data_IF_553181893198
#
_entry.id   IF_553181893198
#
_cell.length_a   1.000
_cell.length_b   1.000
_cell.length_c   1.000
_cell.angle_alpha   90.00
_cell.angle_beta   90.00
_cell.angle_gamma   90.00
#
_symmetry.space_group_name_H-M   'P 1'
#
loop_
_entity.id
_entity.type
_entity.pdbx_description
1 polymer ?
#
# COMPACT_ATOMS: atom_id res chain seq x y z
N UNK A 1 4.90 9.82 4.18
CA UNK A 1 3.94 9.49 4.52
C UNK A 1 2.96 8.72 3.58
N UNK A 2 2.26 10.21 3.37
CA UNK A 2 1.30 10.56 2.37
C UNK A 2 1.75 10.38 0.37
N UNK A 3 3.17 10.88 0.61
CA UNK A 3 3.88 10.51 -0.48
C UNK A 3 4.29 8.90 -1.00
N UNK A 4 4.57 8.12 0.13
CA UNK A 4 4.67 6.73 -0.12
C UNK A 4 3.73 6.02 -0.07
N UNK A 5 2.19 6.71 0.06
CA UNK A 5 0.91 5.81 -0.50
C UNK A 5 0.46 6.31 -1.43
N UNK A 6 1.01 7.35 -2.07
CA UNK A 6 0.98 8.24 -3.95
C UNK A 6 1.57 7.20 -4.50
N UNK A 7 3.06 7.07 -4.42
CA UNK A 7 3.91 5.93 -5.47
C UNK A 7 3.06 4.61 -5.12
N UNK A 8 2.77 4.44 -4.08
CA UNK A 8 2.38 2.65 -4.63
C UNK A 8 0.84 2.79 -5.08
N UNK A 9 0.68 3.93 -5.16
CA UNK A 9 -0.97 4.02 -5.60
C UNK A 9 -0.91 3.88 -7.56
N UNK A 10 0.36 4.65 -7.90
CA UNK A 10 1.01 5.18 -9.06
C UNK A 10 1.28 3.43 -9.67
N UNK A 11 1.85 2.56 -8.61
CA UNK A 11 2.58 1.40 -9.32
C UNK A 11 1.09 0.48 -9.23
N UNK A 12 0.44 0.86 -8.54
CA UNK A 12 -1.15 -0.40 -8.58
C UNK A 12 -1.62 -0.02 -9.60
N UNK A 13 -2.05 1.16 -10.00
CA UNK A 13 -2.93 1.59 -10.68
C UNK A 13 -2.10 1.25 -12.53
N UNK A 14 -1.26 1.19 -12.66
CA UNK A 14 -1.10 0.46 -14.32
C UNK A 14 -0.80 -0.59 -14.29
N UNK A 15 -1.09 -1.49 -13.43
CA UNK A 15 -0.98 -2.57 -13.12
C UNK A 15 -2.19 -3.20 -13.75
N UNK A 16 -1.65 -3.71 -15.15
CA UNK A 16 -2.81 -4.44 -16.35
C UNK A 16 -3.09 -5.98 -15.62
N UNK A 17 -4.30 -6.29 -15.93
CA UNK A 17 -4.69 -7.48 -15.54
C UNK A 17 -5.24 -8.64 -14.16
N UNK A 18 -6.11 -7.54 -13.95
CA UNK A 18 -6.08 -7.73 -12.14
C UNK A 18 -7.90 -7.26 -12.03
N UNK A 19 -8.43 -8.65 -12.49
CA UNK A 19 -9.91 -8.64 -11.88
C UNK A 19 -10.69 -9.97 -12.45
N UNK A 20 -10.33 -10.69 -11.23
CA UNK A 20 -11.47 -11.97 -11.21
C UNK A 20 -12.55 -11.48 -10.15
N UNK A 21 -14.01 -11.28 -10.42
CA UNK A 21 -14.70 -11.72 -9.84
C UNK A 21 -15.31 -13.03 -9.12
N UNK A 22 -14.51 -12.97 -7.92
CA UNK A 22 -15.16 -14.19 -7.22
C UNK A 22 -16.80 -14.06 -6.59
N UNK A 23 -17.02 -15.31 -6.94
CA UNK A 23 -18.73 -15.74 -6.66
C UNK A 23 -19.17 -15.45 -4.95
N UNK A 24 -18.04 -14.77 -4.24
CA UNK A 24 -18.29 -15.13 -3.10
C UNK A 24 -18.01 -13.34 -2.28
N UNK A 25 -17.82 -12.49 -3.29
CA UNK A 25 -17.47 -11.43 -2.95
C UNK A 25 -18.88 -10.27 -2.06
N UNK A 26 -18.29 -9.67 -1.35
CA UNK A 26 -19.13 -8.91 -0.76
C UNK A 26 -19.58 -7.76 -1.38
N UNK A 27 -21.13 -7.91 -2.02
CA UNK A 27 -21.51 -6.69 -3.25
C UNK A 27 -21.38 -4.80 -3.04
N UNK A 28 -21.01 -4.92 -1.66
CA UNK A 28 -20.42 -3.23 -1.39
C UNK A 28 -19.40 -2.85 -2.21
N UNK A 29 -18.53 -4.16 -1.52
CA UNK A 29 -16.91 -4.21 -1.76
C UNK A 29 -16.80 -4.16 -3.85
N UNK A 30 -17.58 -5.55 -3.88
CA UNK A 30 -17.54 -5.56 -5.71
C UNK A 30 -18.41 -4.00 -6.45
N UNK A 31 -18.98 -3.31 -5.67
CA UNK A 31 -19.41 -2.07 -6.30
C UNK A 31 -18.85 -1.29 -6.40
N UNK A 32 -18.03 -1.15 -5.12
CA UNK A 32 -16.67 0.08 -4.84
C UNK A 32 -15.58 -0.61 -5.92
N UNK A 33 -15.15 -1.12 -5.71
CA UNK A 33 -13.99 -1.70 -6.88
C UNK A 33 -14.48 -1.55 -8.25
N UNK A 34 -15.34 -0.94 -8.82
CA UNK A 34 -15.97 -0.60 -10.07
C UNK A 34 -15.38 0.75 -10.10
N UNK A 35 -15.39 1.35 -8.75
CA UNK A 35 -15.25 3.11 -8.63
C UNK A 35 -14.04 3.45 -8.32
N UNK A 36 -13.21 2.97 -7.41
CA UNK A 36 -11.43 3.31 -7.05
C UNK A 36 -10.70 1.97 -7.57
N UNK A 37 -9.81 2.69 -7.79
CA UNK A 37 -8.49 1.84 -7.66
C UNK A 37 -7.89 1.08 -7.27
N UNK A 38 -7.21 -0.12 -7.70
CA UNK A 38 -7.23 -1.46 -6.96
C UNK A 38 -6.60 -1.39 -5.66
N UNK A 39 -5.53 -0.62 -6.12
CA UNK A 39 -4.77 -0.31 -4.75
C UNK A 39 -5.78 0.21 -3.15
N UNK A 40 -6.72 1.04 -4.03
CA UNK A 40 -7.60 1.72 -2.74
C UNK A 40 -8.55 0.87 -2.24
N UNK A 41 -9.04 -0.14 -3.24
CA UNK A 41 -10.02 -1.33 -2.95
C UNK A 41 -9.42 -2.00 -2.26
N UNK A 42 -8.03 -2.52 -2.45
CA UNK A 42 -7.79 -3.40 -1.32
C UNK A 42 -7.35 -2.95 0.17
N UNK A 43 -7.32 -1.54 0.22
CA UNK A 43 -6.92 -0.98 1.41
C UNK A 43 -8.39 -0.99 2.14
N UNK A 44 -9.22 -1.19 1.59
CA UNK A 44 -10.86 -0.85 2.18
C UNK A 44 -11.45 -2.04 2.13
N UNK A 45 -10.91 -3.19 1.54
CA UNK A 45 -11.40 -4.48 1.75
C UNK A 45 -10.98 -4.80 2.96
N UNK A 46 -9.51 -3.91 3.52
CA UNK A 46 -8.99 -4.40 4.80
C UNK A 46 -9.36 -4.48 5.75
N UNK A 47 -10.01 -2.99 5.98
CA UNK A 47 -10.86 -2.31 7.45
C UNK A 47 -12.21 -2.98 6.81
N UNK A 48 -12.86 -3.28 5.80
CA UNK A 48 -13.95 -3.76 6.04
C UNK A 48 -13.79 -4.49 6.94
N UNK A 49 -13.39 -5.96 6.42
CA UNK A 49 -12.59 -7.41 7.29
C UNK A 49 -12.84 -6.77 8.74
N UNK A 50 -12.13 -6.15 9.02
CA UNK A 50 -11.93 -6.09 10.59
C UNK A 50 -13.15 -5.31 10.87
N UNK A 51 -14.03 -4.55 10.57
CA UNK A 51 -15.00 -3.72 10.77
C UNK A 51 -16.36 -5.17 11.22
N UNK A 52 -16.59 -5.75 9.89
CA UNK A 52 -17.74 -6.71 10.15
C UNK A 52 -17.25 -8.12 10.78
N UNK A 53 -15.84 -8.24 11.38
CA UNK A 53 -15.62 -9.49 11.60
C UNK A 53 -16.64 -10.00 12.90
N UNK A 54 -17.31 -10.85 13.31
CA UNK A 54 -17.43 -11.31 14.33
C UNK A 54 -17.17 -11.15 15.70
N UNK A 55 -15.44 -11.43 15.33
CA UNK A 55 -14.61 -11.01 16.42
C UNK A 55 -14.22 -9.44 16.93
N UNK A 56 -14.69 -8.59 16.11
CA UNK A 56 -14.19 -6.98 16.22
C UNK A 56 -14.37 -6.60 17.70
N UNK A 57 -13.49 -5.95 18.35
CA UNK A 57 -13.59 -6.07 19.81
C UNK A 57 -13.88 -4.16 19.67
N UNK A 58 -14.60 -3.75 19.15
CA UNK A 58 -14.78 -2.32 19.00
C UNK A 58 -16.59 -2.13 19.90
N UNK A 59 -16.82 -1.57 20.72
CA UNK A 59 -17.72 -0.93 20.99
C UNK A 59 -18.21 0.30 20.93
N UNK A 60 -19.49 0.68 20.41
CA UNK A 60 -20.17 1.82 19.89
C UNK A 60 -21.14 2.36 20.81
N UNK A 61 -20.67 3.98 21.03
CA UNK A 61 -21.15 4.81 21.79
C UNK A 61 -21.96 6.13 21.09
N UNK A 62 -22.93 5.94 21.04
CA UNK A 62 -23.35 7.39 20.43
C UNK A 62 -23.46 8.63 21.38
N UNK A 63 -22.77 9.82 21.61
CA UNK A 63 -22.87 10.51 22.12
C UNK A 63 -23.52 11.61 21.83
N UNK A 64 -24.10 11.87 20.61
CA UNK A 64 -24.65 13.13 20.31
C UNK A 64 -24.87 12.55 18.60
N UNK A 65 -26.73 13.66 18.14
CA UNK A 65 -26.67 13.28 16.88
C UNK A 65 -25.28 13.66 16.03
N UNK A 66 -25.53 12.94 15.15
CA UNK A 66 -23.86 12.77 14.54
C UNK A 66 -22.68 12.74 14.93
N UNK A 67 -22.48 12.19 16.18
CA UNK A 67 -21.11 11.74 16.77
C UNK A 67 -21.00 10.49 17.75
N UNK A 68 -20.18 9.65 17.47
CA UNK A 68 -19.90 8.58 18.48
C UNK A 68 -18.66 8.28 18.58
N UNK A 69 -18.63 7.64 19.67
CA UNK A 69 -17.17 7.09 20.14
C UNK A 69 -16.92 5.40 19.83
N UNK A 70 -16.14 4.73 19.33
CA UNK A 70 -15.81 3.89 18.80
C UNK A 70 -14.41 3.60 19.84
N UNK A 71 -14.98 2.80 21.03
CA UNK A 71 -14.06 2.06 21.74
C UNK A 71 -13.58 0.57 21.52
N UNK A 72 -11.94 0.06 21.70
CA UNK A 72 -11.42 -0.75 21.07
C UNK A 72 -11.35 -1.92 22.82
N UNK A 73 -12.51 -2.12 23.12
CA UNK A 73 -12.66 -3.37 24.41
C UNK A 73 -10.93 -3.86 25.01
N UNK A 74 -10.69 -4.59 24.26
CA UNK A 74 -9.06 -5.01 24.21
C UNK A 74 -8.13 -3.93 24.60
N UNK A 75 -7.58 -2.69 24.79
CA UNK A 75 -6.59 -2.06 24.90
C UNK A 75 -7.42 -0.67 25.65
N UNK A 76 -8.83 -0.47 25.52
CA UNK A 76 -9.54 0.94 26.10
C UNK A 76 -9.39 1.81 24.80
N UNK A 77 -8.25 2.03 23.82
CA UNK A 77 -8.13 3.08 22.87
C UNK A 77 -9.75 3.14 22.25
N UNK A 78 -10.23 4.74 22.34
CA UNK A 78 -11.26 5.20 22.14
C UNK A 78 -10.97 6.25 20.83
N UNK A 79 -11.69 6.16 20.04
CA UNK A 79 -11.93 6.89 18.44
C UNK A 79 -13.18 7.88 18.52
N UNK A 80 -13.13 9.19 18.36
CA UNK A 80 -14.07 10.06 18.14
C UNK A 80 -14.47 9.93 16.54
N UNK A 81 -15.73 9.24 16.11
CA UNK A 81 -16.14 9.40 14.62
C UNK A 81 -17.66 10.29 14.23
N UNK A 82 -17.14 10.95 13.49
CA UNK A 82 -18.28 11.94 12.89
C UNK A 82 -18.67 10.47 11.62
N UNK A 83 -20.65 10.76 12.68
CA UNK A 83 -20.87 9.26 11.64
C UNK A 83 -21.74 10.61 10.46
N UNK A 84 -22.27 11.82 10.82
CA UNK A 84 -23.02 11.94 9.36
C UNK A 84 -21.63 12.80 8.39
N UNK A 85 -20.52 13.30 8.72
CA UNK A 85 -19.24 13.23 7.28
C UNK A 85 -18.54 11.77 6.89
N UNK A 86 -19.02 10.77 7.90
CA UNK A 86 -17.86 9.37 7.70
C UNK A 86 -16.61 9.18 8.27
N UNK A 87 -16.05 10.43 9.17
CA UNK A 87 -15.00 10.83 9.46
C UNK A 87 -14.28 10.34 11.20
N UNK A 88 -13.00 9.94 11.03
CA UNK A 88 -12.59 9.80 12.08
C UNK A 88 -10.91 10.04 12.21
N UNK A 89 -10.29 10.55 13.36
CA UNK A 89 -9.23 11.21 13.00
C UNK A 89 -8.02 10.12 13.10
N UNK A 90 -8.29 8.91 13.42
CA UNK A 90 -7.42 7.61 13.15
C UNK A 90 -6.11 7.69 12.18
N UNK A 91 -4.93 6.80 12.34
CA UNK A 91 -3.98 7.12 11.40
C UNK A 91 -4.25 7.09 9.94
N UNK A 92 -5.03 5.67 9.67
CA UNK A 92 -5.55 5.03 8.75
C UNK A 92 -6.50 6.64 7.94
N UNK A 93 -7.56 6.78 8.56
CA UNK A 93 -7.95 7.85 7.88
C UNK A 93 -7.56 9.10 7.18
N UNK A 94 -6.42 9.88 8.70
CA UNK A 94 -5.86 10.80 8.44
C UNK A 94 -4.73 10.63 7.18
N UNK A 95 -4.02 9.61 6.90
CA UNK A 95 -3.30 9.47 5.62
C UNK A 95 -3.80 8.87 4.57
N UNK A 96 -4.99 8.26 4.85
CA UNK A 96 -5.37 7.08 3.43
C UNK A 96 -6.55 8.12 2.56
N UNK A 97 -7.00 8.91 3.81
CA UNK A 97 -8.44 9.38 3.50
C UNK A 97 -10.13 8.70 3.05
N UNK A 98 -9.51 7.04 3.05
CA UNK A 98 -10.39 6.47 2.79
C UNK A 98 -11.13 6.05 3.74
N UNK A 99 -12.45 5.01 3.71
CA UNK A 99 -12.95 4.70 5.33
C UNK A 99 -12.44 3.83 5.80
N UNK A 100 -12.31 4.01 7.06
CA UNK A 100 -11.57 3.33 8.34
C UNK A 100 -12.30 2.60 8.67
N UNK A 101 -11.63 1.56 9.80
CA UNK A 101 -12.85 0.40 10.46
C UNK A 101 -13.70 0.95 11.44
N UNK A 102 -13.19 1.72 12.46
CA UNK A 102 -14.07 2.59 13.18
C UNK A 102 -15.21 3.52 12.83
N UNK A 103 -15.43 3.60 11.35
CA UNK A 103 -16.45 4.47 10.41
C UNK A 103 -17.38 3.42 10.19
N UNK A 104 -16.86 2.50 9.53
CA UNK A 104 -17.39 1.24 9.21
C UNK A 104 -18.05 0.95 10.04
N UNK A 105 -17.88 0.20 11.08
CA UNK A 105 -18.00 -0.20 12.40
C UNK A 105 -19.53 0.15 12.88
N UNK A 106 -18.95 1.29 13.34
CA UNK A 106 -19.96 2.16 14.13
C UNK A 106 -21.35 2.41 12.93
N UNK A 107 -21.32 2.57 11.39
CA UNK A 107 -22.26 2.69 10.72
C UNK A 107 -22.68 1.22 10.44
N UNK A 108 -21.93 0.06 10.93
CA UNK A 108 -22.75 -1.35 11.15
C UNK A 108 -23.49 -0.91 12.13
N UNK A 109 -22.91 -0.76 13.11
CA UNK A 109 -23.57 -0.81 14.85
C UNK A 109 -24.96 -0.07 14.99
N UNK A 110 -24.85 1.48 14.22
CA UNK A 110 -26.11 2.35 14.40
C UNK A 110 -27.15 1.91 12.74
N UNK A 111 -26.71 0.72 12.40
CA UNK A 111 -27.73 -0.13 11.08
C UNK A 111 -28.15 1.07 10.18
N UNK A 112 -27.25 1.67 9.81
CA UNK A 112 -26.98 2.09 8.23
C UNK A 112 -27.19 1.25 7.19
N UNK A 113 -27.99 1.89 5.88
CA UNK A 113 -27.94 1.19 5.14
C UNK A 113 -26.93 0.05 4.40
N UNK A 114 -25.38 0.86 3.92
CA UNK A 114 -24.21 0.66 3.65
C UNK A 114 -23.55 0.48 5.15
N UNK A 115 -22.52 -0.38 5.12
CA UNK A 115 -20.97 -0.32 5.78
C UNK A 115 -20.20 0.89 5.57
N UNK A 116 -19.75 0.53 3.65
CA UNK A 116 -19.13 1.26 3.66
C UNK A 116 -19.69 3.02 3.16
N UNK A 117 -19.04 3.66 3.53
CA UNK A 117 -19.71 5.01 3.20
C UNK A 117 -19.95 5.68 2.41
N UNK A 118 -20.96 6.39 2.01
CA UNK A 118 -21.55 6.72 0.24
C UNK A 118 -19.75 7.06 -0.27
N UNK A 119 -19.92 6.80 -1.92
CA UNK A 119 -18.58 7.38 -2.72
C UNK A 119 -18.26 9.24 -2.57
N UNK A 120 -19.48 10.20 -2.53
CA UNK A 120 -18.90 11.59 -1.98
C UNK A 120 -18.31 11.69 -0.66
N UNK A 121 -18.06 10.37 -0.30
CA UNK A 121 -16.64 10.59 1.28
C UNK A 121 -15.42 10.52 0.54
N UNK A 122 -15.50 9.74 -0.69
CA UNK A 122 -14.13 9.02 -0.96
C UNK A 122 -13.61 9.88 -1.85
N UNK A 123 -12.38 10.56 -1.50
CA UNK A 123 -11.23 11.49 -2.52
C UNK A 123 -11.19 11.33 -3.64
N UNK A 124 -11.24 12.25 -4.48
CA UNK A 124 -11.72 11.68 -6.14
C UNK A 124 -10.07 11.57 -6.73
N UNK A 125 -9.11 11.29 -5.85
CA UNK A 125 -8.02 10.99 -6.48
C UNK A 125 -7.89 9.56 -6.33
N UNK A 126 -8.79 8.41 -5.61
CA UNK A 126 -8.67 7.24 -5.94
C UNK A 126 -10.04 6.98 -6.48
N UNK A 127 -10.53 7.87 -6.79
CA UNK A 127 -11.49 7.27 -7.71
C UNK A 127 -11.41 7.10 -9.77
N UNK A 128 -11.10 5.57 -10.60
CA UNK A 128 -10.88 5.81 -11.44
C UNK A 128 -11.09 6.64 -12.51
N UNK A 129 -12.73 6.72 -12.44
CA UNK A 129 -13.36 7.62 -13.86
C UNK A 129 -13.54 9.41 -12.80
N UNK A 130 -12.63 9.99 -11.92
CA UNK A 130 -12.39 10.93 -11.83
C UNK A 130 -11.85 11.85 -13.01
N UNK A 131 -12.08 13.58 -13.13
CA UNK A 131 -11.56 13.82 -14.46
C UNK A 131 -9.96 14.22 -13.77
N UNK A 132 -10.21 14.31 -12.62
CA UNK A 132 -8.28 14.64 -12.31
C UNK A 132 -7.29 13.50 -12.09
N UNK A 133 -8.56 12.42 -12.71
CA UNK A 133 -6.97 11.39 -12.89
C UNK A 133 -7.50 10.60 -14.59
N UNK A 134 -7.89 11.90 -15.27
CA UNK A 134 -8.02 11.64 -16.58
C UNK A 134 -6.95 11.87 -17.70
N UNK A 135 -5.68 11.08 -17.59
CA UNK A 135 -4.72 11.35 -18.71
C UNK A 135 -4.83 11.69 -19.62
N UNK A 136 -6.28 11.64 -20.46
CA UNK A 136 -6.44 12.02 -21.41
C UNK A 136 -7.17 13.77 -21.97
N UNK A 137 -7.49 14.10 -20.64
CA UNK A 137 -8.07 15.53 -20.36
C UNK A 137 -7.04 16.68 -19.30
N UNK A 138 -6.26 17.42 -19.66
CA UNK A 138 -5.82 18.07 -18.76
C UNK A 138 -4.40 18.08 -19.33
N UNK A 139 -3.25 18.99 -18.90
CA UNK A 139 -1.79 18.75 -18.89
C UNK A 139 -1.84 17.81 -17.91
N UNK A 140 -1.24 16.66 -17.82
CA UNK A 140 -0.76 15.59 -16.54
C UNK A 140 0.82 16.62 -16.18
N UNK A 141 0.11 17.72 -15.31
CA UNK A 141 0.37 18.41 -14.46
C UNK A 141 1.06 17.02 -13.03
N UNK A 142 2.15 16.62 -13.52
CA UNK A 142 3.35 16.16 -12.02
C UNK A 142 2.55 16.54 -10.58
N UNK A 143 1.70 16.10 -9.90
CA UNK A 143 1.82 16.06 -8.37
C UNK A 143 2.55 16.92 -7.98
N UNK A 144 3.24 17.96 -7.67
CA UNK A 144 4.25 18.79 -8.49
C UNK A 144 5.78 18.14 -7.30
N UNK A 145 6.74 17.81 -8.18
CA UNK A 145 7.62 17.84 -7.99
C UNK A 145 8.46 19.51 -8.43
N UNK A 146 8.76 19.76 -6.82
CA UNK A 146 9.56 21.07 -6.98
C UNK A 146 10.90 20.63 -7.89
N UNK A 147 10.86 21.18 -8.78
CA UNK A 147 12.31 21.34 -10.08
C UNK A 147 13.13 22.36 -8.89
N UNK A 148 13.56 21.63 -7.91
CA UNK A 148 15.07 21.93 -7.75
C UNK A 148 15.87 21.63 -8.33
N UNK A 149 16.72 22.90 -9.80
CA UNK A 149 17.51 21.88 -10.35
C UNK A 149 18.89 21.53 -9.54
N UNK A 150 18.81 20.13 -9.06
CA UNK A 150 19.33 19.11 -8.93
C UNK A 150 20.50 18.98 -10.02
N UNK A 151 21.20 19.04 -9.78
CA UNK A 151 22.62 18.74 -10.93
C UNK A 151 22.22 16.88 -10.97
N UNK A 152 21.82 16.82 -12.85
CA UNK A 152 21.84 15.63 -13.58
C UNK A 152 22.26 14.90 -12.88
N UNK A 153 21.34 13.48 -12.61
CA UNK A 153 21.62 12.10 -11.66
C UNK A 153 22.72 11.66 -12.62
N UNK A 154 23.70 11.51 -12.33
CA UNK A 154 24.64 11.10 -13.38
C UNK A 154 24.30 9.76 -14.19
N UNK A 155 23.61 10.04 -15.11
CA UNK A 155 23.56 8.77 -15.60
C UNK A 155 24.89 8.03 -16.24
N UNK A 156 25.02 6.92 -15.39
CA UNK A 156 25.99 6.06 -15.44
C UNK A 156 26.27 5.28 -16.56
N UNK A 157 26.94 5.42 -17.20
CA UNK A 157 27.17 4.91 -18.41
C UNK A 157 26.59 3.26 -18.59
N UNK A 158 26.04 3.26 -19.42
CA UNK A 158 25.53 1.46 -19.91
C UNK A 158 26.74 0.86 -19.89
N UNK A 159 26.85 0.11 -19.25
CA UNK A 159 28.31 -1.12 -18.84
C UNK A 159 27.93 -1.97 -19.87
N UNK A 160 29.29 -2.49 -21.23
CA UNK A 160 28.58 -3.72 -21.75
C UNK A 160 28.81 -4.69 -21.41
N UNK A 161 27.99 -5.52 -22.06
CA UNK A 161 27.83 -7.07 -21.63
C UNK A 161 29.21 -7.18 -21.37
N UNK A 162 29.89 -7.40 -22.11
CA UNK A 162 31.66 -7.81 -22.17
C UNK A 162 32.11 -7.16 -20.34
N UNK A 163 32.02 -5.94 -20.39
CA UNK A 163 32.33 -5.25 -19.29
C UNK A 163 31.98 -6.12 -18.10
N UNK A 164 30.17 -6.15 -17.90
CA UNK A 164 29.88 -6.60 -17.05
C UNK A 164 30.43 -7.94 -16.68
N UNK A 165 30.70 -9.13 -17.33
CA UNK A 165 31.08 -10.26 -17.34
C UNK A 165 32.44 -10.30 -16.82
N UNK A 166 32.92 -9.23 -17.43
CA UNK A 166 34.83 -9.08 -17.01
C UNK A 166 34.69 -8.54 -15.41
N UNK A 167 33.79 -7.71 -15.16
CA UNK A 167 34.33 -7.06 -13.99
C UNK A 167 33.72 -7.94 -12.67
N UNK A 168 32.36 -8.24 -13.20
CA UNK A 168 31.64 -9.61 -11.82
C UNK A 168 32.60 -11.02 -11.69
N UNK A 169 33.38 -11.42 -12.72
CA UNK A 169 34.60 -12.39 -12.80
C UNK A 169 35.43 -12.12 -11.59
N UNK A 170 35.66 -10.89 -12.28
CA UNK A 170 37.15 -10.31 -11.32
C UNK A 170 37.21 -10.16 -9.95
N UNK A 171 35.65 -9.31 -9.57
CA UNK A 171 35.07 -9.61 -8.56
C UNK A 171 34.97 -10.87 -7.48
N UNK A 172 34.36 -11.74 -8.19
CA UNK A 172 34.02 -12.94 -8.12
C UNK A 172 35.16 -13.80 -7.53
N UNK A 173 36.07 -13.94 -8.19
CA UNK A 173 37.56 -14.77 -8.24
C UNK A 173 38.05 -14.19 -6.79
N UNK A 174 38.39 -12.76 -6.41
CA UNK A 174 38.60 -11.78 -5.25
C UNK A 174 37.57 -13.18 -3.83
N UNK A 175 36.59 -13.25 -4.42
CA UNK A 175 36.03 -13.76 -2.93
C UNK A 175 36.17 -15.14 -2.82
N UNK A 176 36.11 -16.02 -4.06
CA UNK A 176 36.75 -17.03 -4.27
C UNK A 176 38.77 -17.39 -3.33
N UNK A 177 39.10 -16.67 -3.22
CA UNK A 177 40.58 -16.44 -3.02
C UNK A 177 39.80 -16.49 -1.47
N UNK A 178 39.39 -15.36 -0.87
CA UNK A 178 38.69 -14.89 0.42
C UNK A 178 38.75 -16.48 1.05
N UNK A 179 37.41 -16.61 0.91
CA UNK A 179 37.01 -17.97 1.21
C UNK A 179 38.11 -18.99 1.72
N UNK A 180 38.52 -19.18 0.36
CA UNK A 180 39.88 -20.24 0.72
C UNK A 180 40.38 -20.60 1.22
N UNK A 181 40.67 -19.03 2.32
CA UNK A 181 41.39 -18.83 3.41
C UNK A 181 40.75 -18.57 4.47
N UNK A 182 39.83 -19.02 4.88
CA UNK A 182 38.84 -19.05 5.99
C UNK A 182 38.65 -20.48 6.87
N UNK A 183 38.40 -20.14 7.62
CA UNK A 183 37.94 -21.08 9.14
C UNK A 183 36.95 -21.93 8.68
N UNK A 184 36.71 -23.02 9.01
CA UNK A 184 35.52 -23.70 8.35
C UNK A 184 34.15 -23.35 8.80
N UNK A 185 33.71 -23.23 9.96
CA UNK A 185 32.94 -22.10 10.76
C UNK A 185 32.33 -20.71 10.10
N UNK A 186 33.76 -19.77 9.91
CA UNK A 186 33.55 -18.75 8.77
C UNK A 186 33.02 -18.97 7.76
N UNK A 187 33.71 -19.85 7.10
CA UNK A 187 33.27 -20.27 5.61
C UNK A 187 31.78 -20.87 5.35
N UNK A 188 31.04 -21.72 6.33
CA UNK A 188 29.70 -21.81 6.22
C UNK A 188 29.18 -20.99 6.04
N UNK A 189 29.37 -20.03 7.05
CA UNK A 189 28.11 -18.94 7.27
C UNK A 189 28.25 -17.75 5.96
N UNK A 190 29.82 -17.70 5.43
CA UNK A 190 29.75 -17.04 4.18
C UNK A 190 29.21 -17.31 2.89
N UNK A 191 29.38 -18.87 2.57
CA UNK A 191 28.78 -19.36 1.28
C UNK A 191 27.45 -19.67 1.50
N UNK A 192 27.11 -19.64 2.56
CA UNK A 192 25.63 -20.06 2.29
C UNK A 192 24.99 -18.62 2.17
N UNK A 193 25.72 -17.69 2.42
CA UNK A 193 25.23 -16.07 2.31
C UNK A 193 25.37 -15.97 0.90
N UNK A 194 26.25 -16.43 0.53
CA UNK A 194 26.67 -15.97 -0.91
C UNK A 194 25.19 -16.97 -2.19
N UNK A 195 24.73 -18.41 -1.61
CA UNK A 195 23.79 -19.17 -1.92
C UNK A 195 22.67 -18.22 -1.71
N UNK A 196 22.24 -17.81 -1.03
CA UNK A 196 21.67 -16.53 -0.67
C UNK A 196 21.36 -15.74 -1.72
N UNK A 197 22.11 -15.18 -1.55
CA UNK A 197 22.54 -13.91 -2.88
C UNK A 197 22.11 -14.53 -4.14
N UNK A 198 22.50 -16.04 -4.90
CA UNK A 198 22.28 -15.81 -6.09
C UNK A 198 20.93 -16.45 -5.73
N UNK A 199 20.33 -17.13 -5.42
CA UNK A 199 18.92 -17.43 -5.30
C UNK A 199 17.99 -15.80 -5.24
N UNK A 200 18.32 -15.18 -4.41
CA UNK A 200 17.24 -13.80 -4.74
C UNK A 200 17.97 -13.40 -6.05
N UNK A 201 19.30 -12.85 -6.47
CA UNK A 201 19.31 -12.30 -7.81
C UNK A 201 18.49 -13.25 -9.05
N UNK A 202 18.52 -14.72 -8.72
CA UNK A 202 17.62 -15.02 -9.81
C UNK A 202 16.39 -14.89 -9.74
N UNK A 203 15.58 -15.01 -8.71
CA UNK A 203 14.27 -14.43 -8.14
C UNK A 203 13.89 -12.87 -8.20
N UNK A 204 15.05 -12.29 -8.93
CA UNK A 204 14.60 -10.81 -8.89
C UNK A 204 14.03 -10.24 -7.80
N UNK A 205 14.88 -10.66 -6.79
CA UNK A 205 14.54 -9.94 -5.56
C UNK A 205 16.10 -9.28 -4.53
N UNK A 206 16.75 -8.76 -5.52
CA UNK A 206 17.76 -7.97 -5.17
C UNK A 206 17.40 -6.42 -4.65
N UNK A 207 17.48 -5.89 -3.70
CA UNK A 207 17.03 -4.65 -3.45
C UNK A 207 18.06 -3.87 -3.15
N UNK A 208 18.12 -2.54 -3.53
CA UNK A 208 18.96 -1.45 -3.90
C UNK A 208 19.50 -1.48 -1.79
#
# INVERSE_FOLDING_TARGET
LQEYAEDQYIAEYHRVGSRPHGPDEDPELAALAMQISPFAHRLVEEQHGLATSPNTNYNVELLSPGKAIATNNSTGVTHEVNIERSRCKCIFMETCLLPCRHVMHARMKLGYETVIPPMKTIPARWIVHSSINNIAEGDVVAGGLLEVSAAPLLKEKPVSASDMYIQSKALTEKIVDRLALQTTPTFSVAYKWLEDFYEALNNGQVVD
#
